data_IF_447573601134
#
_entry.id   IF_447573601134
#
_cell.length_a   1.000
_cell.length_b   1.000
_cell.length_c   1.000
_cell.angle_alpha   90.00
_cell.angle_beta   90.00
_cell.angle_gamma   90.00
#
_symmetry.space_group_name_H-M   'P 1'
#
loop_
_entity.id
_entity.type
_entity.pdbx_description
1 polymer ?
#
# COMPACT_ATOMS: atom_id res chain seq x y z
N UNK A 1 4.61 25.24 9.79
CA UNK A 1 3.92 24.02 9.86
C UNK A 1 2.92 23.83 9.49
N UNK A 2 2.70 22.76 8.55
CA UNK A 2 1.69 22.33 7.57
C UNK A 2 0.89 21.25 7.92
N UNK A 3 -0.10 21.67 8.80
CA UNK A 3 -1.34 20.45 8.96
C UNK A 3 -1.91 19.84 8.13
N UNK A 4 -1.71 19.86 6.83
CA UNK A 4 -2.57 19.33 5.60
C UNK A 4 -2.06 18.07 4.88
N UNK A 5 -1.74 17.24 5.15
CA UNK A 5 -0.86 16.42 4.53
C UNK A 5 -1.26 14.74 5.16
N UNK A 6 -2.69 14.36 4.63
CA UNK A 6 -3.30 13.32 4.73
C UNK A 6 -4.35 13.18 4.00
N UNK A 7 -4.31 11.97 2.92
CA UNK A 7 -5.53 11.77 2.36
C UNK A 7 -5.71 10.66 3.01
N UNK A 8 -7.54 10.88 2.79
CA UNK A 8 -8.28 9.74 2.92
C UNK A 8 -8.35 8.38 2.52
N UNK A 9 -8.56 7.27 3.16
CA UNK A 9 -8.98 6.08 2.00
C UNK A 9 -9.85 6.13 0.59
N UNK A 10 -10.88 7.13 0.79
CA UNK A 10 -11.81 7.20 -0.20
C UNK A 10 -11.14 7.80 -1.18
N UNK A 11 -10.44 8.74 -0.83
CA UNK A 11 -9.84 10.04 -1.95
C UNK A 11 -8.71 8.93 -2.58
N UNK A 12 -8.02 8.35 -1.96
CA UNK A 12 -6.79 7.61 -2.26
C UNK A 12 -6.92 6.47 -3.30
N UNK A 13 -8.44 5.78 -3.15
CA UNK A 13 -9.04 4.98 -4.29
C UNK A 13 -9.97 5.77 -5.38
N UNK A 14 -10.23 7.03 -5.25
CA UNK A 14 -10.50 7.82 -5.71
C UNK A 14 -9.31 8.46 -7.45
N UNK A 15 -8.10 9.49 -6.72
CA UNK A 15 -6.98 9.56 -7.13
C UNK A 15 -5.85 8.62 -7.75
N UNK A 16 -6.04 7.47 -7.15
CA UNK A 16 -5.03 6.23 -7.83
C UNK A 16 -6.27 5.12 -8.33
N UNK A 17 -5.96 4.59 -9.37
CA UNK A 17 -6.78 3.83 -9.82
C UNK A 17 -6.67 1.97 -9.74
N UNK A 18 -6.90 1.99 -8.27
CA UNK A 18 -6.39 1.08 -7.73
C UNK A 18 -7.57 0.23 -6.35
N UNK A 19 -7.58 -1.09 -6.60
CA UNK A 19 -8.79 -1.68 -5.71
C UNK A 19 -8.33 -1.31 -4.15
N UNK A 20 -9.50 -1.64 -3.62
CA UNK A 20 -9.26 -1.30 -2.25
C UNK A 20 -8.59 -2.57 -1.82
N UNK A 21 -8.45 -3.79 -2.10
CA UNK A 21 -7.60 -5.09 -1.46
C UNK A 21 -6.46 -4.47 -2.06
N UNK A 22 -5.84 -4.15 -3.07
CA UNK A 22 -4.39 -3.54 -3.51
C UNK A 22 -3.96 -2.41 -2.44
N UNK A 23 -4.98 -1.55 -1.81
CA UNK A 23 -4.34 -0.57 -0.48
C UNK A 23 -4.18 -1.64 0.74
N UNK A 24 -5.39 -2.72 1.28
CA UNK A 24 -5.39 -3.90 1.98
C UNK A 24 -3.97 -4.60 2.18
N UNK A 25 -3.35 -5.37 0.80
CA UNK A 25 -2.21 -5.58 0.62
C UNK A 25 -1.00 -4.86 1.33
N UNK A 26 -1.32 -3.38 0.48
CA UNK A 26 0.02 -2.81 1.04
C UNK A 26 0.40 -2.51 2.68
N UNK A 27 -1.44 -2.15 3.10
CA UNK A 27 -1.02 -2.25 4.70
C UNK A 27 -0.75 -3.34 5.38
N UNK A 28 -1.01 -4.73 4.96
CA UNK A 28 -0.07 -5.86 5.17
C UNK A 28 1.32 -6.09 5.05
N UNK A 29 1.90 -5.48 3.78
CA UNK A 29 2.97 -5.21 3.78
C UNK A 29 3.93 -3.86 4.77
N UNK A 30 3.38 -3.38 5.21
CA UNK A 30 3.74 -2.30 6.27
C UNK A 30 3.39 -0.75 5.61
N UNK A 31 2.55 -0.65 5.15
CA UNK A 31 2.44 1.05 4.15
C UNK A 31 2.05 1.45 5.68
N UNK A 32 2.58 2.53 6.27
CA UNK A 32 1.69 3.64 7.17
C UNK A 32 0.65 3.61 6.84
N UNK A 33 -0.17 4.26 8.20
CA UNK A 33 -1.35 4.60 8.07
C UNK A 33 -1.62 5.07 9.42
N UNK A 34 -2.82 6.52 9.18
CA UNK A 34 -3.07 7.23 10.96
C UNK A 34 -4.67 6.96 10.67
N UNK A 35 -5.06 6.69 11.84
CA UNK A 35 -6.75 6.20 11.64
C UNK A 35 -6.89 7.75 12.69
N UNK A 36 -7.97 9.01 12.03
CA UNK A 36 -8.72 9.91 12.03
C UNK A 36 -9.82 9.93 12.87
N UNK A 37 -10.48 8.98 13.54
CA UNK A 37 -11.57 9.21 14.27
C UNK A 37 -12.03 7.61 13.92
N UNK A 38 -12.67 7.41 12.50
CA UNK A 38 -13.32 7.03 11.76
C UNK A 38 -13.18 6.42 10.56
N UNK A 39 -11.92 7.19 10.18
CA UNK A 39 -11.01 7.65 8.62
C UNK A 39 -9.80 6.56 8.86
N UNK A 40 -9.23 5.77 7.92
CA UNK A 40 -8.18 5.82 8.61
C UNK A 40 -7.44 6.74 6.58
N UNK A 41 -6.37 7.20 7.00
CA UNK A 41 -5.68 8.39 6.19
C UNK A 41 -4.21 7.69 5.97
N UNK A 42 -3.65 8.33 4.95
CA UNK A 42 -2.63 7.69 4.36
C UNK A 42 -1.42 9.58 4.65
N UNK A 43 -0.20 9.40 4.45
CA UNK A 43 0.87 10.26 4.09
C UNK A 43 0.44 10.14 2.87
N UNK A 44 0.05 11.40 1.43
CA UNK A 44 0.84 11.41 0.52
C UNK A 44 2.26 10.70 0.09
N UNK A 45 3.25 11.17 0.74
CA UNK A 45 4.81 10.87 0.36
C UNK A 45 5.02 9.19 0.99
N UNK A 46 4.31 8.30 2.03
CA UNK A 46 4.30 7.47 2.16
C UNK A 46 3.66 6.07 0.97
N UNK A 47 2.51 6.92 0.12
CA UNK A 47 1.61 5.94 -0.36
C UNK A 47 2.51 5.79 -2.03
N UNK A 48 2.74 7.51 -2.20
CA UNK A 48 4.40 7.86 -3.34
C UNK A 48 5.72 6.76 -3.42
N UNK A 49 5.87 6.53 -2.15
CA UNK A 49 6.98 5.96 -1.96
C UNK A 49 7.10 4.26 -2.13
N UNK A 50 5.11 3.95 -1.50
CA UNK A 50 5.27 2.46 -1.90
C UNK A 50 4.79 2.29 -3.41
N UNK A 51 3.85 2.97 -3.80
CA UNK A 51 3.80 2.35 -5.23
C UNK A 51 3.95 3.46 -6.49
N UNK A 52 4.64 4.32 -6.08
CA UNK A 52 5.42 5.21 -7.69
C UNK A 52 6.69 5.20 -7.38
N UNK A 53 7.35 3.69 -6.57
CA UNK A 53 8.67 3.04 -7.16
C UNK A 53 9.08 2.82 -8.18
N UNK A 54 9.72 3.08 -8.91
CA UNK A 54 9.87 2.33 -10.17
C UNK A 54 9.73 0.68 -10.61
N UNK A 55 8.94 -0.16 -10.37
CA UNK A 55 9.30 -1.72 -10.93
C UNK A 55 10.29 -1.80 -11.46
N UNK A 56 11.52 -1.82 -10.30
CA UNK A 56 12.80 -2.85 -10.56
C UNK A 56 12.10 -4.13 -11.36
N UNK A 57 12.92 -4.65 -12.13
CA UNK A 57 12.17 -5.84 -12.42
C UNK A 57 12.55 -7.10 -11.87
N UNK A 58 12.94 -6.99 -10.47
CA UNK A 58 12.89 -7.87 -9.56
C UNK A 58 11.48 -8.63 -9.09
N UNK A 59 11.46 -9.60 -10.46
CA UNK A 59 10.80 -10.42 -9.55
C UNK A 59 11.59 -10.96 -8.07
N UNK A 60 10.54 -11.23 -7.20
CA UNK A 60 11.07 -11.64 -5.94
C UNK A 60 10.32 -11.00 -4.65
N UNK A 61 8.67 -11.30 -5.15
CA UNK A 61 8.11 -11.92 -3.84
C UNK A 61 6.79 -12.71 -4.45
N UNK A 62 7.27 -14.23 -4.72
CA UNK A 62 6.71 -14.87 -5.09
C UNK A 62 6.83 -15.65 -3.22
N UNK A 63 6.01 -15.01 -2.18
CA UNK A 63 5.34 -16.24 -1.16
C UNK A 63 4.28 -16.99 -1.81
N UNK A 64 5.30 -17.85 -2.44
CA UNK A 64 4.81 -19.15 -3.34
C UNK A 64 5.42 -19.95 -1.78
N UNK A 65 4.29 -20.38 -1.18
CA UNK A 65 4.59 -21.45 -0.26
C UNK A 65 6.01 -22.74 -0.97
N UNK A 66 6.65 -22.58 -0.07
CA UNK A 66 7.97 -23.64 -0.88
C UNK A 66 7.74 -25.00 -0.56
N UNK A 67 7.40 -26.10 -1.40
CA UNK A 67 7.83 -27.19 -0.72
C UNK A 67 6.67 -28.41 -0.54
N UNK A 68 6.29 -29.30 -1.09
CA UNK A 68 7.24 -30.51 -1.54
C UNK A 68 6.55 -31.43 -2.61
N UNK A 69 7.44 -31.52 -3.83
CA UNK A 69 7.41 -32.23 -4.65
C UNK A 69 8.50 -33.25 -3.96
N UNK A 70 7.95 -34.81 -3.97
CA UNK A 70 8.82 -35.44 -3.74
C UNK A 70 8.21 -37.01 -4.03
N UNK A 71 8.76 -37.65 -5.87
CA UNK A 71 8.68 -39.07 -6.05
C UNK A 71 7.40 -39.22 -5.97
#
# INVERSE_FOLDING_TARGET
MKLTKYIKEIDVLNEWPMSKATLIRARKRGLPFVRLGAFVCYRPEDLEAHFCQPRTWKSGNAEGKGNKENE
#
